data_IF_330262531159
#
_entry.id   IF_330262531159
#
_cell.length_a   1.000
_cell.length_b   1.000
_cell.length_c   1.000
_cell.angle_alpha   90.00
_cell.angle_beta   90.00
_cell.angle_gamma   90.00
#
_symmetry.space_group_name_H-M   'P 1'
#
loop_
_entity.id
_entity.type
_entity.pdbx_description
1 polymer ?
#
# COMPACT_ATOMS: atom_id res chain seq x y z
N UNK A 1 -2.00 -15.31 8.45
CA UNK A 1 -0.51 -15.56 9.07
C UNK A 1 0.08 -14.55 8.97
N UNK A 2 1.35 -13.87 9.86
CA UNK A 2 2.33 -12.95 9.50
C UNK A 2 2.82 -12.30 8.71
N UNK A 3 2.49 -13.51 7.38
CA UNK A 3 3.40 -13.02 5.86
C UNK A 3 1.77 -12.98 5.54
N UNK A 4 0.94 -13.17 5.29
CA UNK A 4 -0.49 -12.76 4.94
C UNK A 4 -1.53 -12.57 5.70
N UNK A 5 -1.47 -11.31 5.94
CA UNK A 5 -2.15 -10.83 6.98
C UNK A 5 -4.15 -10.80 6.40
N UNK A 6 -4.88 -10.78 6.75
CA UNK A 6 -6.23 -10.92 6.66
C UNK A 6 -6.57 -9.33 6.55
N UNK A 7 -5.48 -8.56 7.01
CA UNK A 7 -5.73 -6.56 7.37
C UNK A 7 -4.52 -6.86 7.01
N UNK A 8 -3.96 -5.54 6.51
CA UNK A 8 -3.13 -4.70 6.19
C UNK A 8 -2.74 -3.66 6.96
N UNK A 9 -1.52 -3.10 8.21
CA UNK A 9 -1.77 -1.85 8.68
C UNK A 9 -0.92 -0.99 8.13
N UNK A 10 -1.51 0.04 8.17
CA UNK A 10 -0.91 1.40 7.40
C UNK A 10 -1.22 2.37 8.62
N UNK A 11 -0.15 2.83 9.26
CA UNK A 11 -0.29 3.33 10.40
C UNK A 11 -1.21 3.29 10.92
N UNK A 12 -2.14 3.67 11.80
CA UNK A 12 -3.14 3.39 12.78
C UNK A 12 -4.07 2.97 11.92
N UNK A 13 -4.91 2.78 10.27
CA UNK A 13 -5.13 2.00 9.26
C UNK A 13 -5.22 0.96 9.27
N UNK A 14 -5.99 0.17 9.92
CA UNK A 14 -6.33 -1.13 9.16
C UNK A 14 -7.39 -1.87 7.97
N UNK A 15 -6.59 -2.40 7.06
CA UNK A 15 -7.43 -2.16 5.95
C UNK A 15 -7.11 -3.81 5.14
N UNK A 16 -8.76 -4.08 5.06
CA UNK A 16 -8.82 -5.28 4.88
C UNK A 16 -8.34 -6.22 3.71
N UNK A 17 -7.32 -7.07 3.88
CA UNK A 17 -6.98 -7.58 2.44
C UNK A 17 -7.19 -9.17 1.95
N UNK A 18 -7.26 -9.29 0.99
CA UNK A 18 -7.66 -10.57 0.48
C UNK A 18 -6.74 -11.24 -0.50
N UNK A 19 -7.02 -12.38 -0.76
CA UNK A 19 -5.76 -12.86 -1.83
C UNK A 19 -6.08 -13.81 -2.73
N UNK A 20 -5.90 -13.85 -3.73
CA UNK A 20 -6.34 -15.00 -4.45
C UNK A 20 -5.36 -15.35 -5.88
N UNK A 21 -5.06 -16.47 -6.34
CA UNK A 21 -4.19 -16.98 -6.82
C UNK A 21 -4.55 -17.32 -7.96
N UNK A 22 -4.42 -16.55 -9.28
CA UNK A 22 -5.39 -17.04 -10.46
C UNK A 22 -4.45 -16.10 -11.50
N UNK A 23 -3.05 -16.78 -11.87
CA UNK A 23 -2.28 -15.90 -12.54
C UNK A 23 -3.06 -15.93 -13.84
N UNK A 24 -2.49 -14.37 -14.45
CA UNK A 24 -3.01 -14.03 -15.67
C UNK A 24 -4.56 -13.04 -15.65
N UNK A 25 -5.31 -13.10 -14.36
CA UNK A 25 -6.40 -12.52 -13.64
C UNK A 25 -6.10 -11.43 -12.83
N UNK A 26 -6.64 -10.48 -13.83
CA UNK A 26 -7.06 -8.56 -13.24
C UNK A 26 -6.43 -8.55 -11.55
N UNK A 27 -7.37 -9.78 -10.96
CA UNK A 27 -7.35 -9.44 -9.93
C UNK A 27 -6.20 -10.02 -8.70
N UNK A 28 -5.35 -11.18 -9.61
CA UNK A 28 -4.44 -12.08 -9.22
C UNK A 28 -3.52 -11.52 -8.39
N UNK A 29 -3.09 -11.70 -6.99
CA UNK A 29 -2.17 -11.17 -6.29
C UNK A 29 -3.11 -10.98 -4.70
N UNK A 30 -2.70 -9.86 -3.81
CA UNK A 30 -3.21 -9.21 -2.94
C UNK A 30 -4.50 -8.09 -3.24
N UNK A 31 -5.65 -7.98 -2.57
CA UNK A 31 -6.60 -7.25 -3.30
C UNK A 31 -7.03 -6.84 -1.40
N UNK A 32 -6.43 -4.95 -1.71
CA UNK A 32 -6.84 -4.28 -0.73
C UNK A 32 -8.12 -3.16 -0.88
N UNK A 33 -8.88 -3.31 0.45
CA UNK A 33 -10.23 -2.59 0.62
C UNK A 33 -10.03 -1.15 1.08
N UNK A 34 -10.18 0.06 0.58
CA UNK A 34 -9.59 1.28 1.77
C UNK A 34 -10.66 2.26 0.59
N UNK A 35 -12.01 2.66 2.36
CA UNK A 35 -12.91 3.54 2.34
C UNK A 35 -12.33 4.78 1.60
N UNK A 36 -12.74 5.42 0.78
CA UNK A 36 -12.94 6.39 0.32
C UNK A 36 -12.35 7.55 1.17
N UNK A 37 -12.65 7.82 2.26
CA UNK A 37 -12.44 8.70 3.44
C UNK A 37 -11.18 8.42 4.00
N UNK A 38 -10.76 7.49 4.20
CA UNK A 38 -9.20 6.96 4.76
C UNK A 38 -8.24 6.93 3.40
N UNK A 39 -8.30 7.11 1.97
CA UNK A 39 -7.58 7.05 1.24
C UNK A 39 -6.43 8.23 1.46
N UNK A 40 -7.05 9.44 1.76
CA UNK A 40 -5.82 10.04 1.84
C UNK A 40 -5.03 9.88 3.10
N UNK A 41 -5.42 9.38 4.00
CA UNK A 41 -4.41 9.10 5.42
C UNK A 41 -3.51 7.88 4.99
N UNK A 42 -3.25 6.96 3.91
CA UNK A 42 -2.73 6.00 3.63
C UNK A 42 -1.39 6.33 3.29
N UNK A 43 -0.28 5.73 4.33
CA UNK A 43 0.80 6.44 4.36
C UNK A 43 1.91 5.60 2.65
N UNK A 44 1.91 6.31 1.74
CA UNK A 44 2.68 5.64 0.72
C UNK A 44 4.00 4.94 0.98
N UNK A 45 5.28 5.59 1.84
CA UNK A 45 6.02 4.77 2.54
C UNK A 45 5.39 3.13 2.72
N UNK A 46 4.88 3.13 4.03
CA UNK A 46 4.38 1.85 4.35
C UNK A 46 3.81 1.12 3.18
N UNK A 47 3.23 1.58 2.48
CA UNK A 47 2.42 1.04 1.48
C UNK A 47 3.11 0.43 0.52
N UNK A 48 4.47 1.06 -0.13
CA UNK A 48 5.48 0.47 -1.08
C UNK A 48 5.88 -0.82 -0.87
N UNK A 49 5.89 -0.94 0.31
CA UNK A 49 6.66 -2.52 0.99
C UNK A 49 5.73 -3.66 0.63
N UNK A 50 4.57 -3.36 -0.06
CA UNK A 50 3.52 -4.43 -0.35
C UNK A 50 3.23 -4.88 0.69
N UNK A 51 2.88 -6.95 0.31
CA UNK A 51 2.51 -7.59 1.24
C UNK A 51 3.51 -8.38 2.23
N UNK A 52 3.68 -8.53 3.32
CA UNK A 52 5.03 -9.28 3.90
C UNK A 52 5.25 -10.21 3.44
N UNK A 53 5.04 -11.15 3.33
CA UNK A 53 5.24 -12.33 2.82
C UNK A 53 6.14 -12.94 1.11
N UNK A 54 5.50 -11.27 0.54
CA UNK A 54 6.39 -11.49 -0.80
C UNK A 54 7.38 -9.99 -0.77
N UNK A 55 7.13 -9.35 0.04
CA UNK A 55 8.89 -8.67 0.26
C UNK A 55 9.77 -8.71 -0.30
N UNK A 56 10.60 -10.35 -0.20
CA UNK A 56 11.57 -10.60 -0.79
C UNK A 56 11.17 -10.59 -2.48
N UNK A 57 10.06 -11.08 -2.95
CA UNK A 57 9.82 -11.11 -4.10
C UNK A 57 10.22 -9.94 -4.69
N UNK A 58 9.20 -9.37 -3.99
CA UNK A 58 9.22 -7.65 -4.69
C UNK A 58 10.40 -6.92 -4.61
N UNK A 59 11.90 -7.27 -3.62
CA UNK A 59 12.53 -6.82 -3.65
C UNK A 59 13.28 -7.49 -4.63
N UNK A 60 13.72 -8.79 -4.75
CA UNK A 60 14.17 -9.27 -6.08
C UNK A 60 13.79 -8.87 -7.65
N UNK A 61 12.15 -8.44 -7.68
CA UNK A 61 11.96 -7.76 -9.19
C UNK A 61 12.34 -6.50 -9.30
N UNK A 62 12.83 -5.43 -7.94
CA UNK A 62 12.89 -4.14 -8.25
C UNK A 62 14.16 -4.54 -8.62
N UNK A 63 15.37 -5.33 -7.74
CA UNK A 63 16.33 -5.65 -8.56
C UNK A 63 16.74 -5.48 -9.94
N UNK A 64 16.06 -6.51 -10.55
CA UNK A 64 15.95 -7.46 -11.80
C UNK A 64 15.52 -6.01 -12.68
N UNK A 65 14.83 -5.03 -12.19
CA UNK A 65 14.86 -4.01 -12.95
C UNK A 65 15.18 -2.61 -13.09
N UNK A 66 16.61 -3.16 -12.37
CA UNK A 66 17.57 -2.16 -12.81
C UNK A 66 18.37 -2.11 -13.97
N UNK A 67 19.18 -1.05 -14.44
CA UNK A 67 19.64 -1.48 -15.57
C UNK A 67 21.04 -2.29 -15.71
N UNK A 68 21.31 -3.24 -16.89
CA UNK A 68 21.94 -4.29 -17.04
C UNK A 68 23.50 -3.98 -15.81
N UNK A 69 24.07 -3.04 -16.43
CA UNK A 69 25.39 -2.39 -16.27
C UNK A 69 25.34 -2.29 -14.47
N UNK A 70 24.31 -1.92 -13.69
CA UNK A 70 24.49 -1.62 -11.94
C UNK A 70 23.63 -2.65 -11.80
N UNK A 71 23.10 -3.70 -12.39
CA UNK A 71 22.48 -4.98 -12.28
C UNK A 71 23.58 -6.19 -11.77
N UNK A 72 24.66 -6.12 -12.61
CA UNK A 72 25.61 -7.04 -12.81
C UNK A 72 26.14 -7.04 -11.36
N UNK A 73 26.74 -6.22 -10.13
CA UNK A 73 27.64 -5.94 -9.22
C UNK A 73 26.32 -6.53 -7.86
N UNK A 74 25.07 -6.91 -8.40
CA UNK A 74 24.25 -7.42 -7.33
C UNK A 74 23.94 -9.20 -7.80
N UNK A 75 24.71 -9.65 -8.62
CA UNK A 75 24.23 -11.02 -8.66
C UNK A 75 25.00 -12.30 -7.85
N UNK A 76 24.58 -13.19 -6.77
CA UNK A 76 22.97 -13.65 -7.56
C UNK A 76 21.90 -12.77 -7.17
N UNK A 77 20.75 -12.73 -8.05
CA UNK A 77 19.92 -11.26 -7.23
C UNK A 77 19.52 -11.85 -6.12
N UNK A 78 18.82 -13.10 -5.78
CA UNK A 78 17.93 -13.75 -4.88
C UNK A 78 18.96 -13.12 -3.50
N UNK A 79 20.68 -13.62 -3.58
CA UNK A 79 21.07 -13.78 -2.23
C UNK A 79 21.24 -12.26 -1.51
N UNK A 80 21.45 -11.34 -2.89
CA UNK A 80 21.59 -10.12 -2.67
C UNK A 80 19.80 -9.41 -1.62
N UNK A 81 18.60 -10.13 -2.59
CA UNK A 81 17.69 -9.66 -1.56
C UNK A 81 17.78 -9.73 -0.44
N UNK A 82 17.94 -11.26 -0.03
CA UNK A 82 17.85 -11.79 1.29
C UNK A 82 18.57 -11.10 2.46
N UNK A 83 19.73 -10.87 2.15
CA UNK A 83 20.91 -9.83 2.53
C UNK A 83 20.32 -8.49 2.87
N UNK A 84 19.37 -7.81 1.93
CA UNK A 84 18.49 -6.57 2.30
C UNK A 84 17.04 -6.79 3.11
N UNK A 85 16.59 -7.77 3.12
CA UNK A 85 15.43 -8.32 3.87
C UNK A 85 16.14 -8.50 5.34
N UNK A 86 16.95 -9.20 5.50
CA UNK A 86 17.83 -9.23 7.24
C UNK A 86 18.34 -7.96 7.22
N UNK A 87 18.30 -6.59 6.97
CA UNK A 87 18.13 -5.55 6.97
C UNK A 87 17.47 -4.26 7.35
N UNK A 88 16.15 -4.73 7.06
CA UNK A 88 15.00 -4.53 7.25
C UNK A 88 13.96 -4.70 8.78
N UNK A 89 13.99 -3.12 9.75
CA UNK A 89 13.63 -3.22 10.86
C UNK A 89 12.10 -2.10 11.24
N UNK A 90 11.40 -2.12 11.97
CA UNK A 90 10.69 -0.90 12.38
C UNK A 90 10.90 0.32 11.71
N UNK A 91 12.04 1.26 11.32
CA UNK A 91 12.43 2.04 11.24
C UNK A 91 12.75 2.47 9.86
N UNK A 92 12.91 1.36 9.45
CA UNK A 92 13.48 0.86 7.64
C UNK A 92 12.02 0.94 7.10
N UNK A 93 10.67 0.56 7.78
CA UNK A 93 9.60 0.53 7.32
C UNK A 93 8.69 1.92 7.24
N UNK A 94 9.34 2.78 7.77
CA UNK A 94 9.01 4.33 7.78
C UNK A 94 9.50 4.90 6.57
N UNK A 95 10.21 4.47 5.65
CA UNK A 95 10.61 4.67 4.43
C UNK A 95 10.22 4.31 3.68
N UNK A 96 10.05 4.89 2.21
CA UNK A 96 10.01 4.57 0.86
C UNK A 96 11.03 3.57 0.14
N UNK A 97 10.58 2.12 -0.07
CA UNK A 97 10.88 1.04 -0.49
C UNK A 97 12.71 1.21 -1.01
N UNK A 98 12.29 2.22 -2.44
CA UNK A 98 13.28 2.53 -2.93
C UNK A 98 14.55 3.42 -2.39
N UNK A 99 13.55 4.34 -1.36
CA UNK A 99 14.91 5.21 -0.39
C UNK A 99 16.37 4.16 0.17
N UNK A 100 14.77 3.07 0.80
CA UNK A 100 16.07 2.26 1.20
C UNK A 100 16.73 1.53 0.53
N UNK A 101 16.16 0.63 -0.48
CA UNK A 101 17.14 -0.05 -1.18
C UNK A 101 18.16 0.39 -2.23
N UNK A 102 17.95 2.07 -2.39
CA UNK A 102 19.14 3.10 -2.69
C UNK A 102 20.15 3.49 -2.01
N UNK A 103 19.41 3.69 -0.51
CA UNK A 103 20.45 3.92 0.68
C UNK A 103 21.20 2.65 0.99
N UNK A 104 20.94 1.62 1.03
CA UNK A 104 21.47 0.25 1.25
C UNK A 104 22.36 -0.13 -0.14
N UNK A 105 22.64 0.23 -1.13
CA UNK A 105 23.18 0.10 -2.14
C UNK A 105 24.02 0.88 -2.99
N UNK A 106 24.19 2.35 -2.00
CA UNK A 106 24.84 3.35 -2.26
C UNK A 106 26.21 3.00 -3.19
N UNK A 107 26.92 1.75 -2.54
CA UNK A 107 27.97 1.40 -2.75
C UNK A 107 28.30 1.06 -4.33
N UNK A 108 27.07 0.67 -4.85
CA UNK A 108 27.09 0.01 -6.25
C UNK A 108 26.37 1.58 -7.48
N UNK A 109 26.32 2.75 -6.98
CA UNK A 109 25.96 4.21 -7.48
C UNK A 109 24.89 3.59 -7.98
N UNK A 110 23.55 3.34 -6.99
CA UNK A 110 22.12 3.10 -7.40
C UNK A 110 21.31 3.98 -7.24
N UNK A 111 20.66 5.32 -7.86
CA UNK A 111 19.27 5.18 -7.00
C UNK A 111 18.09 5.21 -7.28
N UNK A 112 17.14 6.23 -6.60
CA UNK A 112 15.69 5.31 -6.97
C UNK A 112 15.26 5.28 -8.14
N UNK A 113 15.54 7.09 -8.86
CA UNK A 113 15.28 6.70 -10.75
C UNK A 113 15.80 5.44 -11.28
N UNK A 114 16.61 4.36 -10.86
CA UNK A 114 16.87 3.06 -11.39
C UNK A 114 15.79 2.09 -11.24
N UNK A 115 15.38 2.20 -10.36
CA UNK A 115 14.59 1.30 -10.16
C UNK A 115 13.03 1.09 -11.13
N UNK A 116 12.33 0.53 -11.17
CA UNK A 116 11.01 0.38 -11.87
C UNK A 116 10.17 -0.37 -11.61
N UNK A 117 9.02 0.50 -11.19
CA UNK A 117 7.78 -0.67 -10.45
C UNK A 117 7.07 -1.05 -11.76
N UNK A 118 6.85 -0.45 -13.17
CA UNK A 118 6.58 -0.79 -14.90
C UNK A 118 6.78 -2.58 -14.65
N UNK A 119 8.33 -2.56 -14.58
CA UNK A 119 8.70 -4.35 -14.12
C UNK A 119 8.93 -5.23 -13.33
N UNK A 120 7.42 -4.67 -12.43
CA UNK A 120 7.50 -5.95 -11.55
C UNK A 120 6.50 -6.25 -11.63
N UNK A 121 5.86 -7.77 -11.28
CA UNK A 121 4.87 -8.40 -11.78
C UNK A 121 4.09 -8.02 -11.10
N UNK A 122 2.95 -8.11 -11.70
CA UNK A 122 1.48 -6.96 -10.98
C UNK A 122 0.68 -7.77 -9.44
N UNK A 123 1.17 -9.16 -9.26
CA UNK A 123 0.69 -9.56 -8.06
C UNK A 123 1.57 -9.38 -6.76
N UNK A 124 2.49 -9.03 -6.87
CA UNK A 124 3.57 -8.41 -6.00
C UNK A 124 3.22 -7.22 -5.69
N UNK A 125 1.90 -6.29 -6.50
CA UNK A 125 1.61 -5.24 -6.35
C UNK A 125 0.23 -5.09 -5.75
N UNK A 126 -0.46 -4.87 -4.61
CA UNK A 126 -1.45 -4.60 -4.21
C UNK A 126 -2.63 -4.45 -4.84
N UNK A 127 -3.75 -4.72 -5.64
CA UNK A 127 -4.37 -4.02 -6.36
C UNK A 127 -5.87 -3.66 -5.18
N UNK A 128 -5.89 -2.47 -5.24
CA UNK A 128 -6.58 -1.42 -4.55
C UNK A 128 -7.85 -1.16 -5.18
N UNK A 129 -8.94 -1.49 -4.30
CA UNK A 129 -10.33 -1.09 -4.46
C UNK A 129 -10.64 -0.48 -3.03
N UNK A 130 -10.92 0.94 -4.02
CA UNK A 130 -11.59 2.08 -3.05
C UNK A 130 -13.08 2.43 -3.03
N UNK A 131 -13.49 1.82 -1.64
CA UNK A 131 -15.19 1.50 -1.55
C UNK A 131 -15.90 3.29 -0.74
N UNK A 132 -17.23 3.28 -1.23
CA UNK A 132 -17.87 4.05 -0.63
C UNK A 132 -18.62 3.55 0.96
N UNK A 133 -19.00 4.48 1.49
CA UNK A 133 -19.86 3.93 2.36
C UNK A 133 -20.80 2.76 2.18
N UNK A 134 -21.54 1.92 1.03
CA UNK A 134 -22.08 1.28 0.79
C UNK A 134 -21.42 -0.32 0.79
N UNK A 135 -19.81 0.02 0.74
CA UNK A 135 -18.96 -0.94 0.48
C UNK A 135 -18.85 -1.28 -1.33
N UNK A 136 -19.09 -0.89 -2.17
CA UNK A 136 -19.37 -0.19 -3.88
C UNK A 136 -18.29 -0.05 -4.16
N UNK A 137 -17.75 -1.07 -4.90
CA UNK A 137 -16.17 0.11 -5.39
C UNK A 137 -16.67 0.77 -6.62
N UNK A 138 -15.38 2.00 -6.82
CA UNK A 138 -15.75 3.85 -7.14
C UNK A 138 -14.39 3.40 -8.04
N UNK A 139 -13.58 3.13 -7.45
CA UNK A 139 -12.08 3.44 -7.97
C UNK A 139 -11.90 1.81 -7.81
N UNK A 140 -10.56 1.74 -8.79
CA UNK A 140 -9.51 0.44 -8.79
C UNK A 140 -8.21 0.60 -9.11
N UNK A 141 -7.24 0.23 -8.91
CA UNK A 141 -5.92 0.37 -9.28
C UNK A 141 -4.55 -0.03 -8.55
N UNK A 142 -3.08 -0.04 -8.78
CA UNK A 142 -2.08 -0.38 -8.00
C UNK A 142 -1.33 0.54 -7.94
N UNK A 143 -1.87 1.71 -8.12
CA UNK A 143 -0.74 3.27 -8.01
C UNK A 143 -1.68 3.75 -7.12
N UNK A 144 -1.30 4.01 -5.55
CA UNK A 144 -1.73 4.52 -4.84
C UNK A 144 -2.21 5.83 -5.15
N UNK A 145 -0.89 6.77 -5.85
CA UNK A 145 -0.29 8.09 -5.61
C UNK A 145 -1.57 8.60 -6.74
N UNK A 146 -1.89 7.59 -7.63
CA UNK A 146 -2.74 7.68 -9.13
C UNK A 146 -4.33 7.72 -8.95
N UNK A 147 -4.48 6.86 -7.88
CA UNK A 147 -5.41 6.36 -6.53
C UNK A 147 -6.14 7.58 -6.04
N UNK A 148 -5.37 8.42 -5.01
CA UNK A 148 -5.60 9.23 -4.63
C UNK A 148 -5.99 10.66 -5.46
N UNK A 149 -4.75 10.96 -6.61
CA UNK A 149 -5.11 11.91 -7.39
C UNK A 149 -6.55 12.05 -7.97
N UNK A 150 -7.05 10.78 -8.50
CA UNK A 150 -8.28 10.60 -9.45
C UNK A 150 -9.66 10.72 -8.15
N UNK A 151 -9.70 9.94 -6.97
CA UNK A 151 -10.35 10.28 -6.18
C UNK A 151 -10.78 12.12 -5.60
N UNK A 152 -9.59 12.75 -5.57
CA UNK A 152 -9.81 14.13 -5.19
C UNK A 152 -10.51 14.89 -6.14
N UNK A 153 -10.24 14.78 -7.22
CA UNK A 153 -11.14 15.74 -8.13
C UNK A 153 -12.96 14.97 -8.47
N UNK A 154 -13.12 13.79 -8.00
CA UNK A 154 -14.69 13.90 -7.39
C UNK A 154 -14.69 14.37 -6.51
N UNK A 155 -14.32 14.82 -5.12
CA UNK A 155 -14.87 15.24 -4.09
C UNK A 155 -14.75 16.58 -4.00
N UNK A 156 -14.45 17.26 -5.39
CA UNK A 156 -15.09 18.41 -5.57
C UNK A 156 -16.62 18.67 -6.42
N UNK A 157 -17.16 17.65 -6.38
CA UNK A 157 -18.31 18.13 -6.70
C UNK A 157 -19.41 18.64 -5.13
N UNK A 158 -19.70 19.55 -5.09
CA UNK A 158 -20.31 20.18 -4.34
C UNK A 158 -21.26 19.03 -3.27
N UNK A 159 -20.69 18.96 -2.17
CA UNK A 159 -21.37 18.52 -1.43
C UNK A 159 -22.77 18.96 -0.70
N UNK A 160 -23.84 18.19 -1.64
CA UNK A 160 -25.30 18.57 -0.70
C UNK A 160 -24.99 17.75 0.57
N UNK A 161 -25.10 18.89 1.46
CA UNK A 161 -25.24 18.42 2.87
C UNK A 161 -26.92 17.75 2.97
N UNK A 162 -26.33 16.43 3.61
CA UNK A 162 -27.10 15.42 3.34
C UNK A 162 -27.12 15.44 5.13
N UNK A 163 -28.58 15.82 5.57
CA UNK A 163 -29.15 15.71 6.89
C UNK A 163 -29.63 14.20 7.14
N UNK A 164 -28.71 13.58 7.29
CA UNK A 164 -29.08 12.17 7.05
C UNK A 164 -29.03 11.86 8.61
N UNK A 165 -29.39 11.42 9.68
CA UNK A 165 -28.90 9.84 10.89
C UNK A 165 -28.15 9.20 10.56
N UNK A 166 -27.02 8.60 10.75
CA UNK A 166 -26.40 7.60 10.61
C UNK A 166 -26.65 7.14 11.31
N UNK A 167 -27.70 5.25 10.55
CA UNK A 167 -27.58 4.16 11.17
C UNK A 167 -25.92 3.52 11.13
N UNK A 168 -25.92 2.57 12.14
CA UNK A 168 -24.60 2.14 12.58
C UNK A 168 -24.50 1.36 11.19
N UNK A 169 -23.09 1.35 11.23
CA UNK A 169 -22.32 0.61 10.13
C UNK A 169 -22.45 -1.43 10.71
N UNK A 170 -22.38 -2.15 9.47
CA UNK A 170 -22.36 -3.68 9.55
C UNK A 170 -21.72 -3.95 10.95
N UNK A 171 -21.29 -4.94 11.50
CA UNK A 171 -20.62 -5.54 12.66
C UNK A 171 -19.28 -5.73 11.90
N UNK A 172 -19.17 -5.84 10.72
CA UNK A 172 -17.78 -6.13 10.41
C UNK A 172 -16.99 -5.67 10.30
N UNK A 173 -16.94 -4.06 10.46
CA UNK A 173 -16.06 -3.38 10.05
C UNK A 173 -15.86 -2.26 11.53
N UNK A 174 -15.04 -2.97 12.24
CA UNK A 174 -14.43 -2.09 13.85
C UNK A 174 -13.48 -1.01 12.91
N UNK A 175 -13.74 -0.13 12.99
CA UNK A 175 -12.77 1.31 12.64
C UNK A 175 -12.30 1.92 14.76
N UNK A 176 -11.46 1.27 14.82
CA UNK A 176 -10.79 1.46 15.98
C UNK A 176 -9.68 2.89 15.71
N UNK A 177 -10.24 4.41 15.15
CA UNK A 177 -10.00 5.70 14.97
C UNK A 177 -9.15 6.15 16.57
N UNK A 178 -8.55 6.15 16.82
CA UNK A 178 -7.53 7.09 17.93
C UNK A 178 -7.68 8.34 17.38
N UNK A 179 -9.01 9.29 17.79
CA UNK A 179 -8.28 10.70 17.52
C UNK A 179 -8.05 11.54 18.40
N UNK A 180 -6.58 11.86 17.64
CA UNK A 180 -6.70 13.76 18.19
C UNK A 180 -6.26 14.59 17.13
N UNK A 181 -7.67 15.04 16.77
CA UNK A 181 -7.65 15.66 15.65
C UNK A 181 -8.62 17.00 16.54
N UNK A 182 -7.51 17.92 17.03
CA UNK A 182 -7.12 19.54 17.18
C UNK A 182 -9.14 20.07 16.21
N UNK A 183 -10.27 20.14 17.03
CA UNK A 183 -11.13 20.97 16.67
C UNK A 183 -12.70 20.67 16.32
N UNK A 184 -12.94 19.36 16.26
CA UNK A 184 -14.49 19.18 15.98
C UNK A 184 -14.94 18.26 17.49
N UNK A 185 -16.03 19.02 18.22
CA UNK A 185 -16.64 18.24 18.97
C UNK A 185 -17.72 17.42 18.75
N UNK A 186 -17.52 16.09 18.93
CA UNK A 186 -18.35 15.04 18.58
C UNK A 186 -19.19 14.69 19.87
N UNK A 187 -20.31 15.05 19.91
CA UNK A 187 -21.07 14.42 20.76
C UNK A 187 -21.34 13.00 20.94
N UNK A 188 -20.94 12.85 21.63
CA UNK A 188 -21.54 11.45 22.42
C UNK A 188 -22.73 10.78 22.55
N UNK A 189 -23.60 10.15 22.15
CA UNK A 189 -24.80 9.89 22.34
C UNK A 189 -24.56 8.49 23.27
N UNK A 190 -25.18 8.28 24.51
CA UNK A 190 -25.01 7.22 25.41
C UNK A 190 -25.93 6.31 24.75
#
# INVERSE_FOLDING_TARGET
TQQFPDALRNGELRLAASYRFDPGHDEDGATVRIPVQALPQVDENLWSWGIPGWRQDLIEALLKSLPKDKRRSLVPIPDTARKLMARIDAVNLQQHILSFLAFQLRGEQIAEKDFSFERVEQYLLPLIKVIDEKGRVIEQGRDLSELKARCRTETHSPVKQLKGEFKAFPESFVFEASQKVTGVVVKQYQ
#
